data_IF_222912940222
#
_entry.id   IF_222912940222
#
_cell.length_a   1.000
_cell.length_b   1.000
_cell.length_c   1.000
_cell.angle_alpha   90.00
_cell.angle_beta   90.00
_cell.angle_gamma   90.00
#
_symmetry.space_group_name_H-M   'P 1'
#
loop_
_entity.id
_entity.type
_entity.pdbx_description
1 polymer ?
#
# COMPACT_ATOMS: atom_id res chain seq x y z
N UNK A 1 7.28 -12.58 -15.50
CA UNK A 1 8.19 -12.65 -16.25
C UNK A 1 9.45 -11.88 -16.03
N UNK A 2 9.46 -10.52 -15.25
CA UNK A 2 10.36 -9.59 -14.40
C UNK A 2 11.37 -10.54 -13.00
N UNK A 3 10.01 -10.67 -12.50
CA UNK A 3 10.23 -11.85 -11.07
C UNK A 3 11.13 -12.79 -11.39
N UNK A 4 10.84 -13.82 -12.27
CA UNK A 4 11.20 -14.79 -12.81
C UNK A 4 12.63 -15.05 -13.24
N UNK A 5 13.12 -14.20 -13.75
CA UNK A 5 14.28 -13.47 -14.12
C UNK A 5 14.95 -13.18 -13.65
N UNK A 6 14.72 -12.07 -12.64
CA UNK A 6 15.72 -11.65 -11.74
C UNK A 6 15.79 -13.04 -10.25
N UNK A 7 14.78 -13.59 -10.05
CA UNK A 7 15.15 -14.29 -9.41
C UNK A 7 16.05 -16.04 -9.63
N UNK A 8 16.03 -16.40 -11.01
CA UNK A 8 16.84 -17.01 -11.68
C UNK A 8 17.84 -16.97 -12.17
N UNK A 9 18.19 -15.67 -12.56
CA UNK A 9 19.06 -15.47 -13.18
C UNK A 9 20.94 -15.40 -12.40
N UNK A 10 20.82 -15.05 -11.23
CA UNK A 10 21.75 -15.59 -10.32
C UNK A 10 22.06 -17.03 -10.65
N UNK A 11 21.41 -17.47 -10.43
CA UNK A 11 21.67 -19.48 -10.55
C UNK A 11 22.14 -19.69 -11.98
N UNK A 12 21.71 -18.93 -12.95
CA UNK A 12 21.46 -19.56 -14.49
C UNK A 12 23.30 -18.76 -14.54
N UNK A 13 23.52 -17.95 -14.02
CA UNK A 13 24.77 -16.65 -13.84
C UNK A 13 25.95 -18.02 -13.77
N UNK A 14 25.48 -17.88 -12.52
CA UNK A 14 26.18 -19.33 -11.82
C UNK A 14 26.51 -20.60 -12.53
N UNK A 15 25.99 -21.17 -13.32
CA UNK A 15 25.67 -22.59 -13.70
C UNK A 15 26.60 -21.92 -15.16
N UNK A 16 26.75 -20.87 -15.77
CA UNK A 16 27.18 -20.67 -17.80
C UNK A 16 28.17 -20.02 -16.99
N UNK A 17 28.59 -19.06 -16.40
CA UNK A 17 29.47 -17.90 -16.17
C UNK A 17 30.56 -18.39 -15.36
N UNK A 18 30.38 -19.22 -13.91
CA UNK A 18 30.91 -19.13 -12.73
C UNK A 18 30.54 -17.91 -11.81
N UNK A 19 30.02 -16.86 -12.62
CA UNK A 19 29.62 -15.49 -11.39
C UNK A 19 28.30 -15.74 -11.09
N UNK A 20 28.42 -15.16 -9.65
CA UNK A 20 26.77 -15.24 -9.52
C UNK A 20 26.30 -13.86 -9.66
N UNK A 21 25.81 -13.35 -10.13
CA UNK A 21 25.15 -12.13 -10.57
C UNK A 21 24.39 -12.14 -9.75
N UNK A 22 24.14 -10.91 -8.73
CA UNK A 22 23.02 -10.58 -7.98
C UNK A 22 22.46 -9.51 -8.74
N UNK A 23 20.92 -10.04 -8.49
CA UNK A 23 19.70 -8.55 -9.00
C UNK A 23 18.85 -8.11 -7.99
N UNK A 24 19.74 -7.01 -7.13
CA UNK A 24 19.14 -6.11 -6.02
C UNK A 24 17.83 -5.26 -6.93
N UNK A 25 17.43 -4.10 -5.06
CA UNK A 25 16.33 -3.41 -5.40
C UNK A 25 16.49 -2.56 -6.93
N UNK A 26 17.54 -2.22 -7.12
CA UNK A 26 17.54 -1.15 -8.27
C UNK A 26 17.42 -1.51 -9.91
N UNK A 27 17.46 -2.46 -9.66
CA UNK A 27 16.56 -3.66 -10.81
C UNK A 27 15.45 -3.35 -10.94
N UNK A 28 15.11 -4.29 -9.76
CA UNK A 28 13.51 -4.20 -9.69
C UNK A 28 13.37 -2.75 -10.58
N UNK A 29 13.62 -2.22 -9.10
CA UNK A 29 12.82 -0.17 -9.36
C UNK A 29 12.90 -0.08 -10.59
N UNK A 30 14.11 0.00 -11.73
CA UNK A 30 13.88 0.67 -12.77
C UNK A 30 13.12 -0.50 -13.93
N UNK A 31 12.45 -1.46 -13.47
CA UNK A 31 11.63 -2.12 -14.31
C UNK A 31 10.76 -2.04 -14.61
N UNK A 32 9.93 -2.38 -12.43
CA UNK A 32 8.57 -2.64 -12.79
C UNK A 32 8.04 -0.71 -11.90
N UNK A 33 8.71 -0.30 -11.80
CA UNK A 33 8.47 1.19 -11.06
C UNK A 33 7.55 2.15 -12.69
N UNK A 34 8.35 1.78 -13.90
CA UNK A 34 7.65 2.33 -15.08
C UNK A 34 6.39 1.55 -15.50
N UNK A 35 6.18 0.21 -15.42
CA UNK A 35 5.59 -0.36 -15.60
C UNK A 35 4.16 -0.10 -14.82
N UNK A 36 4.09 0.17 -13.19
CA UNK A 36 3.49 0.27 -12.52
C UNK A 36 2.79 1.56 -12.23
N UNK A 37 3.70 2.49 -13.20
CA UNK A 37 3.33 4.21 -13.27
C UNK A 37 2.42 3.86 -14.82
N UNK A 38 2.57 3.15 -15.92
CA UNK A 38 1.87 3.21 -16.67
C UNK A 38 0.55 2.58 -16.41
N UNK A 39 0.48 1.44 -15.88
CA UNK A 39 -0.88 1.01 -15.54
C UNK A 39 -1.86 1.55 -14.77
N UNK A 40 -1.23 2.56 -13.52
CA UNK A 40 -1.69 3.55 -12.73
C UNK A 40 -2.53 4.41 -13.47
N UNK A 41 -1.79 5.18 -14.87
CA UNK A 41 -2.03 5.93 -15.99
C UNK A 41 -3.60 5.53 -16.63
N UNK A 42 -2.91 4.10 -17.00
CA UNK A 42 -4.44 3.46 -17.56
C UNK A 42 -5.17 3.18 -17.04
N UNK A 43 -5.27 2.73 -15.81
CA UNK A 43 -6.09 2.83 -14.83
C UNK A 43 -7.46 4.20 -14.50
N UNK A 44 -6.97 5.71 -14.69
CA UNK A 44 -7.28 6.69 -14.79
C UNK A 44 -7.95 6.71 -15.90
N UNK A 45 -7.10 6.37 -17.09
CA UNK A 45 -7.28 6.74 -18.61
C UNK A 45 -9.20 6.06 -18.93
N UNK A 46 -8.85 5.05 -18.55
CA UNK A 46 -9.92 4.39 -19.10
C UNK A 46 -11.00 3.65 -18.89
N UNK A 47 -11.68 4.74 -17.44
CA UNK A 47 -12.97 4.90 -16.59
C UNK A 47 -13.59 6.15 -18.01
N UNK A 48 -12.54 7.19 -18.59
CA UNK A 48 -13.25 8.43 -19.21
C UNK A 48 -13.25 8.26 -20.45
N UNK A 49 -12.81 7.07 -21.38
CA UNK A 49 -12.80 6.73 -22.87
C UNK A 49 -14.00 6.31 -22.50
N UNK A 50 -15.58 6.58 -23.35
CA UNK A 50 -16.65 5.79 -23.78
C UNK A 50 -15.97 5.00 -24.83
N UNK A 51 -15.78 3.82 -24.66
CA UNK A 51 -15.63 2.39 -26.13
C UNK A 51 -16.46 2.85 -27.26
N UNK A 52 -17.53 3.75 -27.26
CA UNK A 52 -18.49 3.70 -28.53
C UNK A 52 -18.80 4.50 -29.15
N UNK A 53 -18.51 5.85 -28.55
CA UNK A 53 -18.89 7.34 -29.02
C UNK A 53 -18.92 8.65 -28.53
N UNK A 54 -17.73 8.48 -28.48
CA UNK A 54 -17.19 9.81 -27.70
C UNK A 54 -16.10 10.83 -28.45
N UNK A 55 -17.24 12.05 -28.98
CA UNK A 55 -16.22 12.78 -29.82
C UNK A 55 -15.01 13.15 -29.15
N UNK A 56 -13.83 13.64 -29.70
CA UNK A 56 -12.35 13.64 -28.93
C UNK A 56 -12.54 14.81 -28.07
N UNK A 57 -13.31 16.46 -28.30
CA UNK A 57 -13.60 17.08 -27.97
C UNK A 57 -14.09 17.07 -26.72
N UNK A 58 -14.98 16.13 -26.31
CA UNK A 58 -15.92 15.61 -24.98
C UNK A 58 -14.87 14.92 -24.20
N UNK A 59 -13.99 14.23 -24.63
CA UNK A 59 -13.45 13.49 -23.83
C UNK A 59 -11.96 14.70 -23.44
N UNK A 60 -11.84 15.44 -23.92
CA UNK A 60 -10.56 16.47 -23.41
C UNK A 60 -11.40 17.55 -22.53
N UNK A 61 -12.53 18.19 -22.45
CA UNK A 61 -13.15 18.41 -21.36
C UNK A 61 -13.20 17.31 -20.25
N UNK A 62 -13.67 15.72 -20.30
CA UNK A 62 -13.54 14.84 -18.98
C UNK A 62 -11.80 14.86 -18.37
N UNK A 63 -11.54 15.35 -19.07
CA UNK A 63 -9.84 14.45 -19.26
C UNK A 63 -9.31 16.13 -18.30
N UNK A 64 -9.68 17.43 -18.66
CA UNK A 64 -9.14 18.45 -18.35
C UNK A 64 -9.16 18.67 -16.65
N UNK A 65 -9.89 18.69 -16.03
CA UNK A 65 -10.19 18.71 -14.47
C UNK A 65 -9.24 17.80 -13.80
N UNK A 66 -8.83 16.49 -13.91
CA UNK A 66 -8.28 15.62 -12.98
C UNK A 66 -6.90 15.59 -13.80
N UNK A 67 -6.83 15.86 -15.15
CA UNK A 67 -4.91 16.28 -15.54
C UNK A 67 -4.45 17.74 -15.06
N UNK A 68 -5.34 18.42 -14.72
CA UNK A 68 -4.91 19.69 -13.99
C UNK A 68 -4.84 19.33 -12.51
N UNK A 69 -5.31 19.03 -11.60
CA UNK A 69 -5.80 19.11 -10.65
C UNK A 69 -4.33 18.03 -10.26
N UNK A 70 -4.01 16.91 -10.91
CA UNK A 70 -2.72 16.28 -10.80
C UNK A 70 -1.39 16.75 -11.22
N UNK A 71 -1.38 18.03 -12.01
CA UNK A 71 -0.21 18.86 -12.79
C UNK A 71 -0.04 19.82 -11.17
N UNK A 72 -1.38 20.40 -10.65
CA UNK A 72 -0.99 21.05 -9.77
C UNK A 72 -0.40 20.52 -8.27
N UNK A 73 -1.29 19.29 -8.53
CA UNK A 73 -0.64 18.80 -7.06
C UNK A 73 0.86 18.27 -7.46
N UNK A 74 1.00 18.12 -8.42
CA UNK A 74 2.65 17.42 -8.41
C UNK A 74 3.34 18.84 -8.31
N UNK A 75 2.91 20.10 -8.62
CA UNK A 75 3.87 21.52 -8.42
C UNK A 75 4.21 21.70 -6.74
N UNK A 76 2.41 21.61 -5.90
CA UNK A 76 2.46 21.44 -4.52
C UNK A 76 2.99 20.90 -4.05
N UNK A 77 3.56 19.57 -4.44
CA UNK A 77 4.27 18.48 -3.56
C UNK A 77 5.82 18.51 -3.88
N UNK A 78 6.09 19.37 -5.23
CA UNK A 78 7.74 19.32 -5.31
C UNK A 78 8.13 20.65 -4.45
N UNK A 79 7.01 21.83 -4.13
CA UNK A 79 7.64 22.82 -3.85
C UNK A 79 7.47 22.26 -2.08
N UNK A 80 6.72 21.68 -1.54
CA UNK A 80 6.98 21.05 -0.27
C UNK A 80 8.32 20.20 -0.04
N UNK A 81 8.96 19.99 -0.82
CA UNK A 81 10.17 19.09 -0.67
C UNK A 81 10.16 17.70 -1.31
N UNK A 82 9.39 17.54 -2.12
CA UNK A 82 9.29 15.92 -2.95
C UNK A 82 10.59 15.96 -4.45
N UNK A 83 11.63 15.16 -4.07
CA UNK A 83 12.02 15.69 -5.24
C UNK A 83 12.18 14.47 -6.27
N UNK A 84 11.69 13.41 -5.77
CA UNK A 84 12.21 12.08 -6.58
C UNK A 84 10.92 12.14 -7.93
N UNK A 85 11.69 12.10 -9.00
CA UNK A 85 10.46 11.77 -10.28
C UNK A 85 9.86 11.00 -10.03
N UNK A 86 10.14 9.78 -9.73
CA UNK A 86 8.98 8.35 -9.86
C UNK A 86 7.98 8.80 -8.60
N UNK A 87 8.59 9.41 -7.69
CA UNK A 87 7.78 9.61 -6.69
C UNK A 87 6.78 10.35 -6.76
N UNK A 88 7.04 11.57 -7.50
CA UNK A 88 6.58 12.68 -7.89
C UNK A 88 4.87 12.69 -8.95
N UNK A 89 5.53 11.75 -9.83
CA UNK A 89 4.48 11.29 -10.99
C UNK A 89 3.44 10.06 -10.54
N UNK A 90 4.37 9.36 -9.48
CA UNK A 90 3.43 8.64 -8.86
C UNK A 90 2.40 9.34 -8.00
N UNK A 91 2.34 9.86 -7.30
CA UNK A 91 1.42 10.93 -6.20
C UNK A 91 0.42 11.68 -7.65
N UNK A 92 1.12 12.36 -8.61
CA UNK A 92 0.37 12.79 -9.42
C UNK A 92 -0.28 11.69 -10.50
N UNK A 93 -0.16 11.00 -10.55
CA UNK A 93 -0.77 10.11 -11.25
C UNK A 93 -2.27 9.34 -10.35
N UNK A 94 -1.91 9.07 -8.97
CA UNK A 94 -2.64 8.70 -7.64
C UNK A 94 -3.84 9.85 -7.72
N UNK A 95 -3.57 11.16 -7.72
CA UNK A 95 -4.53 12.57 -7.56
C UNK A 95 -5.42 12.15 -8.85
N UNK A 96 -4.60 12.17 -10.51
CA UNK A 96 -5.32 12.09 -11.54
C UNK A 96 -6.58 10.71 -11.60
N UNK A 97 -6.28 9.90 -11.07
CA UNK A 97 -7.43 8.92 -10.55
C UNK A 97 -8.13 9.04 -9.68
N UNK A 98 -7.78 9.05 -8.38
CA UNK A 98 -8.92 9.65 -7.29
C UNK A 98 -9.49 10.95 -8.01
N UNK A 99 -9.06 12.02 -8.42
CA UNK A 99 -10.07 12.92 -8.98
C UNK A 99 -11.25 12.16 -10.18
N UNK A 100 -10.58 11.71 -10.92
CA UNK A 100 -11.14 11.04 -12.32
C UNK A 100 -12.31 9.99 -11.56
N UNK A 101 -12.13 8.96 -10.72
CA UNK A 101 -12.77 7.84 -9.91
C UNK A 101 -14.56 9.22 -9.00
N UNK A 102 -13.74 10.03 -8.55
CA UNK A 102 -14.54 10.83 -7.74
C UNK A 102 -15.53 11.79 -8.57
N UNK A 103 -15.05 12.04 -10.01
CA UNK A 103 -16.33 12.84 -10.96
C UNK A 103 -17.02 11.47 -11.50
N UNK A 104 -16.66 10.40 -11.75
CA UNK A 104 -17.85 9.33 -12.04
C UNK A 104 -18.56 9.51 -11.17
N UNK A 105 -18.56 8.84 -10.10
CA UNK A 105 -19.14 8.93 -8.51
C UNK A 105 -20.26 9.94 -8.42
N UNK A 106 -19.61 10.92 -8.44
CA UNK A 106 -20.18 12.42 -8.48
C UNK A 106 -21.09 12.70 -9.78
N UNK A 107 -21.12 12.61 -11.00
CA UNK A 107 -21.61 13.22 -12.13
C UNK A 107 -22.83 11.75 -12.38
N UNK A 108 -22.58 10.62 -11.64
CA UNK A 108 -23.41 9.72 -11.98
C UNK A 108 -24.35 9.96 -10.92
N UNK A 109 -23.80 10.12 -9.59
CA UNK A 109 -24.89 10.38 -9.05
C UNK A 109 -26.10 11.63 -8.56
N UNK A 110 -25.71 12.47 -9.04
CA UNK A 110 -26.33 14.31 -9.60
C UNK A 110 -27.22 13.57 -10.94
N UNK A 111 -27.14 13.00 -12.16
CA UNK A 111 -27.74 12.86 -13.18
C UNK A 111 -28.80 11.54 -13.12
N UNK A 112 -28.58 10.75 -11.63
CA UNK A 112 -29.26 10.01 -11.49
C UNK A 112 -30.25 10.66 -10.39
N UNK A 113 -29.62 11.34 -9.45
CA UNK A 113 -30.71 12.40 -8.61
C UNK A 113 -31.69 12.90 -9.51
N UNK A 114 -31.50 13.54 -10.59
CA UNK A 114 -32.18 14.33 -11.75
C UNK A 114 -33.36 13.92 -11.91
N UNK A 115 -32.86 12.56 -12.64
CA UNK A 115 -33.70 11.94 -13.42
C UNK A 115 -34.88 11.26 -12.43
N UNK A 116 -34.36 10.29 -11.71
CA UNK A 116 -35.42 9.42 -10.65
C UNK A 116 -36.06 10.49 -9.69
N UNK A 117 -35.28 11.60 -9.34
CA UNK A 117 -36.01 12.38 -8.24
C UNK A 117 -35.82 11.93 -6.67
N UNK A 118 -34.75 11.02 -6.60
CA UNK A 118 -34.35 10.12 -5.46
C UNK A 118 -33.44 10.88 -4.63
N UNK A 119 -33.44 11.17 -3.49
CA UNK A 119 -32.48 11.77 -2.78
C UNK A 119 -31.13 11.27 -2.88
N UNK A 120 -29.91 12.04 -2.26
CA UNK A 120 -28.90 11.48 -3.17
C UNK A 120 -28.05 9.97 -2.50
N UNK A 121 -28.52 9.97 -1.62
CA UNK A 121 -27.56 9.24 -0.32
C UNK A 121 -28.86 7.55 -1.56
N UNK A 122 -29.97 7.59 -1.87
CA UNK A 122 -30.74 6.48 -2.35
C UNK A 122 -30.25 6.29 -3.85
N UNK A 123 -29.70 7.95 -4.77
CA UNK A 123 -29.49 8.15 -5.71
C UNK A 123 -27.94 6.66 -5.90
N UNK A 124 -27.04 7.14 -4.77
CA UNK A 124 -25.53 7.17 -4.87
C UNK A 124 -25.86 5.39 -5.00
N UNK A 125 -26.44 4.71 -3.78
CA UNK A 125 -26.76 3.44 -3.58
C UNK A 125 -27.27 2.69 -4.82
N UNK A 126 -28.63 3.08 -5.21
CA UNK A 126 -28.79 2.59 -6.59
C UNK A 126 -28.10 2.98 -7.90
N UNK A 127 -26.89 3.68 -8.03
CA UNK A 127 -26.69 3.91 -8.67
C UNK A 127 -25.07 2.64 -8.57
N UNK A 128 -24.68 2.11 -7.79
CA UNK A 128 -23.50 0.87 -7.69
C UNK A 128 -24.43 -0.12 -7.90
N UNK A 129 -25.59 -0.44 -7.37
CA UNK A 129 -26.06 -1.55 -7.07
C UNK A 129 -27.00 -1.95 -8.58
N UNK A 130 -26.90 -1.05 -8.96
CA UNK A 130 -27.76 -1.05 -10.83
C UNK A 130 -26.25 -1.86 -11.46
N UNK A 131 -24.84 -0.84 -11.03
CA UNK A 131 -24.34 -0.88 -12.13
C UNK A 131 -23.12 -1.64 -11.31
N UNK A 132 -22.99 -2.88 -10.65
CA UNK A 132 -22.09 -3.40 -9.86
C UNK A 132 -20.63 -3.41 -10.85
N UNK A 133 -20.69 -4.10 -11.61
CA UNK A 133 -19.14 -4.24 -12.06
C UNK A 133 -18.45 -2.90 -12.61
N UNK A 134 -19.53 -1.91 -12.77
CA UNK A 134 -18.07 -0.89 -12.89
C UNK A 134 -18.17 0.09 -11.37
N UNK A 135 -19.23 0.04 -10.75
CA UNK A 135 -18.67 1.21 -9.04
C UNK A 135 -18.11 -0.15 -8.68
N UNK A 136 -18.31 -1.28 -8.57
CA UNK A 136 -17.23 -2.11 -7.39
C UNK A 136 -16.00 -2.14 -8.00
N UNK A 137 -15.78 -1.93 -9.58
CA UNK A 137 -14.36 -1.99 -10.10
C UNK A 137 -13.85 -0.77 -9.76
N UNK A 138 -14.60 0.41 -9.82
CA UNK A 138 -13.57 1.67 -9.17
C UNK A 138 -13.43 1.72 -8.14
N UNK A 139 -14.14 0.47 -7.03
CA UNK A 139 -13.63 0.77 -5.54
C UNK A 139 -12.45 0.16 -5.72
N UNK A 140 -12.08 -0.84 -6.38
CA UNK A 140 -10.96 -1.87 -6.58
C UNK A 140 -9.66 -0.92 -7.03
N UNK A 141 -9.93 -0.12 -7.76
CA UNK A 141 -9.11 0.77 -8.34
C UNK A 141 -8.93 1.79 -7.44
N UNK A 142 -9.78 2.86 -6.74
CA UNK A 142 -9.33 3.29 -5.15
C UNK A 142 -8.75 2.52 -4.36
N UNK A 143 -8.92 0.85 -4.08
CA UNK A 143 -8.04 0.49 -3.28
C UNK A 143 -6.55 -0.02 -3.96
N UNK A 144 -6.00 -0.18 -5.03
CA UNK A 144 -5.09 -0.02 -5.73
C UNK A 144 -4.62 1.41 -5.51
N UNK A 145 -4.89 2.75 -5.41
CA UNK A 145 -4.27 3.79 -5.51
C UNK A 145 -3.84 4.36 -3.99
N UNK A 146 -4.62 3.65 -2.84
CA UNK A 146 -4.31 3.82 -1.68
C UNK A 146 -3.37 2.86 -1.48
N UNK A 147 -2.60 1.81 -2.60
CA UNK A 147 -1.63 1.34 -2.20
C UNK A 147 -0.08 1.28 -3.42
N UNK A 148 -0.97 2.59 -4.04
CA UNK A 148 0.62 3.25 -4.84
C UNK A 148 0.62 4.63 -3.59
N UNK A 149 -0.50 5.07 -3.15
CA UNK A 149 0.15 5.98 -2.04
C UNK A 149 1.19 5.65 -0.95
N UNK A 150 0.86 4.20 -0.49
CA UNK A 150 2.07 3.82 0.33
C UNK A 150 3.13 3.70 0.15
N UNK A 151 3.18 2.61 -1.00
CA UNK A 151 4.25 2.17 -1.99
C UNK A 151 6.00 3.29 -2.39
N UNK A 152 4.61 4.62 -2.28
CA UNK A 152 5.91 5.93 -2.96
C UNK A 152 5.75 6.74 -1.72
N UNK A 153 5.29 6.39 -1.32
CA UNK A 153 5.61 7.29 0.86
C UNK A 153 7.30 6.01 1.27
N UNK A 154 7.08 4.85 0.73
CA UNK A 154 8.51 4.52 1.21
C UNK A 154 9.88 5.16 0.69
N UNK A 155 9.91 6.03 -0.16
CA UNK A 155 10.89 6.93 -0.43
C UNK A 155 11.02 8.12 0.84
N UNK A 156 10.66 7.93 1.46
CA UNK A 156 10.20 8.96 2.63
C UNK A 156 11.16 8.00 4.12
N UNK A 157 11.45 6.80 4.18
CA UNK A 157 11.63 5.28 5.17
C UNK A 157 13.13 6.18 5.96
N UNK A 158 12.93 6.32 7.29
CA UNK A 158 14.24 6.76 8.09
C UNK A 158 14.50 5.56 8.64
N UNK A 159 16.13 5.46 8.62
CA UNK A 159 16.45 4.47 9.41
C UNK A 159 17.57 4.82 10.40
N UNK A 160 17.80 4.95 11.55
CA UNK A 160 19.41 4.48 12.17
C UNK A 160 19.21 3.32 12.99
N UNK A 161 21.13 3.07 13.14
CA UNK A 161 21.36 1.95 14.12
C UNK A 161 22.11 3.01 15.35
N UNK A 162 21.64 2.27 16.83
CA UNK A 162 22.22 2.83 17.97
C UNK A 162 22.86 1.88 18.65
N UNK A 163 23.96 1.94 19.74
CA UNK A 163 23.74 1.08 20.87
C UNK A 163 23.70 1.73 22.21
N UNK A 164 22.87 1.10 22.97
CA UNK A 164 22.53 1.03 24.48
C UNK A 164 22.71 1.05 24.99
N UNK A 165 23.37 1.50 26.42
CA UNK A 165 23.57 0.98 27.69
C UNK A 165 22.12 0.61 27.91
N UNK A 166 21.88 -0.38 29.67
CA UNK A 166 20.52 -0.35 30.37
C UNK A 166 20.57 0.90 30.94
N UNK A 167 18.91 1.35 30.76
CA UNK A 167 18.20 2.46 31.11
C UNK A 167 18.89 3.84 30.17
N UNK A 168 19.67 3.75 29.41
CA UNK A 168 20.19 5.02 28.49
C UNK A 168 18.85 4.78 27.34
N UNK A 169 18.10 6.18 26.86
CA UNK A 169 17.40 6.33 25.48
C UNK A 169 17.88 7.20 25.19
N UNK A 170 17.71 7.12 23.59
CA UNK A 170 17.96 8.05 22.53
C UNK A 170 16.21 8.16 21.60
N UNK A 171 16.22 9.57 21.35
CA UNK A 171 15.53 10.27 20.24
C UNK A 171 15.39 10.12 18.91
N UNK A 172 14.36 9.58 18.30
CA UNK A 172 14.37 8.86 16.89
C UNK A 172 13.09 10.20 16.01
N UNK A 173 13.18 11.15 15.45
CA UNK A 173 12.00 11.99 15.55
C UNK A 173 11.29 12.73 16.22
N UNK A 174 9.40 12.14 16.29
CA UNK A 174 8.62 12.25 17.44
C UNK A 174 9.19 11.11 19.05
N UNK A 175 9.67 10.28 18.20
CA UNK A 175 9.99 8.84 19.41
C UNK A 175 11.04 9.49 20.41
N UNK A 176 10.90 8.43 21.75
CA UNK A 176 11.55 8.22 22.38
C UNK A 176 11.78 6.84 23.03
N UNK A 177 12.83 6.11 22.46
CA UNK A 177 12.96 4.51 22.70
C UNK A 177 14.04 4.53 23.66
N UNK A 178 13.76 3.94 25.26
CA UNK A 178 14.77 3.76 26.49
C UNK A 178 14.76 2.31 26.52
N UNK A 179 15.78 1.67 26.42
CA UNK A 179 16.52 0.37 27.13
C UNK A 179 16.11 -0.10 28.42
N UNK A 180 15.56 -1.17 28.70
CA UNK A 180 14.99 -1.27 30.02
C UNK A 180 15.73 -2.74 30.73
N UNK A 181 15.39 -3.58 29.56
CA UNK A 181 16.23 -5.02 29.76
C UNK A 181 16.23 -5.93 29.25
N UNK A 182 17.32 -6.79 29.33
CA UNK A 182 17.57 -7.70 28.38
C UNK A 182 17.23 -9.18 29.44
N UNK A 183 16.40 -10.30 28.28
CA UNK A 183 16.14 -10.97 29.10
C UNK A 183 16.35 -12.56 27.73
N UNK A 184 17.66 -13.46 28.64
CA UNK A 184 17.83 -14.79 28.09
C UNK A 184 17.77 -15.99 28.45
N UNK A 185 16.72 -16.45 27.44
CA UNK A 185 16.24 -18.09 28.37
C UNK A 185 16.36 -18.89 27.12
N UNK A 186 16.51 -20.12 27.51
CA UNK A 186 16.43 -21.35 26.47
C UNK A 186 14.89 -22.05 26.59
N UNK A 187 14.53 -22.50 25.56
CA UNK A 187 13.46 -23.43 25.24
C UNK A 187 14.28 -24.86 24.55
N UNK A 188 12.63 -25.49 24.97
CA UNK A 188 12.90 -26.98 24.28
C UNK A 188 13.92 -27.10 23.45
N UNK A 189 13.63 -26.06 22.44
CA UNK A 189 13.83 -26.08 20.95
C UNK A 189 15.00 -24.74 20.22
N UNK A 190 14.90 -23.57 21.12
CA UNK A 190 15.82 -22.75 20.74
C UNK A 190 16.10 -21.68 21.75
N UNK A 191 17.22 -21.06 21.89
CA UNK A 191 17.58 -20.01 22.50
C UNK A 191 17.04 -18.77 22.13
N UNK A 192 16.74 -18.03 23.00
CA UNK A 192 15.57 -16.64 22.74
C UNK A 192 16.63 -15.70 23.82
N UNK A 193 16.95 -14.22 23.25
CA UNK A 193 17.39 -13.38 23.57
C UNK A 193 16.23 -12.06 23.09
N UNK A 194 15.74 -11.40 24.20
CA UNK A 194 14.43 -10.48 23.95
C UNK A 194 15.01 -8.98 24.82
N UNK A 195 14.87 -8.19 24.34
CA UNK A 195 15.01 -7.11 24.67
C UNK A 195 13.80 -6.14 24.68
N UNK A 196 13.65 -5.55 26.16
CA UNK A 196 12.57 -4.96 26.23
C UNK A 196 12.76 -3.18 26.46
N UNK A 197 11.63 -2.64 25.65
CA UNK A 197 12.12 -1.17 25.56
C UNK A 197 10.68 -0.98 25.47
N UNK A 198 10.45 0.47 26.39
CA UNK A 198 9.96 1.52 26.60
C UNK A 198 9.94 2.82 24.82
N UNK A 199 8.51 2.52 24.36
CA UNK A 199 8.48 3.39 23.92
C UNK A 199 7.64 4.85 24.35
N UNK A 200 8.09 5.94 23.65
CA UNK A 200 7.24 7.41 24.56
C UNK A 200 7.29 8.26 23.01
N UNK A 201 6.25 8.75 23.07
CA UNK A 201 5.58 9.80 21.52
C UNK A 201 4.94 11.23 22.95
N UNK A 202 5.66 12.11 22.00
CA UNK A 202 5.24 13.60 22.92
C UNK A 202 5.59 13.38 24.36
N UNK A 203 6.43 12.38 24.98
CA UNK A 203 6.56 12.40 26.35
C UNK A 203 5.93 11.48 27.31
N UNK A 204 4.51 11.04 26.68
CA UNK A 204 3.68 9.84 26.81
C UNK A 204 4.33 8.67 26.75
N UNK A 205 3.80 7.33 27.67
CA UNK A 205 4.59 5.92 27.10
C UNK A 205 3.50 5.60 26.31
N UNK A 206 3.80 5.05 24.94
CA UNK A 206 3.10 4.70 24.12
C UNK A 206 2.84 3.10 23.87
N UNK A 207 3.99 2.58 24.22
CA UNK A 207 3.66 1.05 24.03
C UNK A 207 4.90 0.42 24.96
N UNK A 208 5.12 -1.10 24.76
CA UNK A 208 6.39 -2.00 25.22
C UNK A 208 6.54 -2.57 24.28
N UNK A 209 8.20 -2.49 23.36
CA UNK A 209 8.46 -3.36 22.36
C UNK A 209 9.87 -4.14 22.51
N UNK A 210 9.04 -5.23 22.21
CA UNK A 210 9.96 -6.70 22.78
C UNK A 210 10.71 -7.17 21.41
N UNK A 211 11.72 -6.64 20.90
CA UNK A 211 11.95 -7.40 19.82
C UNK A 211 13.32 -8.42 20.08
N UNK A 212 13.22 -9.56 19.62
CA UNK A 212 13.95 -10.71 19.96
C UNK A 212 14.95 -11.38 18.90
N UNK A 213 16.26 -11.97 19.42
CA UNK A 213 17.01 -13.17 18.20
C UNK A 213 16.91 -14.31 18.92
N UNK A 214 16.35 -15.31 18.10
CA UNK A 214 15.92 -16.53 18.31
C UNK A 214 17.05 -17.66 17.83
N UNK A 215 18.05 -18.24 18.19
CA UNK A 215 18.50 -19.10 17.59
C UNK A 215 18.04 -20.46 17.79
N UNK A 216 17.66 -21.50 17.08
CA UNK A 216 17.10 -22.64 16.92
C UNK A 216 18.28 -23.44 17.01
N UNK A 217 18.17 -24.74 18.46
CA UNK A 217 19.22 -25.77 17.69
C UNK A 217 19.65 -26.22 17.00
N UNK A 218 18.49 -26.50 15.35
CA UNK A 218 19.24 -27.12 14.77
C UNK A 218 19.15 -26.01 13.45
N UNK A 219 19.71 -24.94 13.95
CA UNK A 219 20.09 -23.89 13.23
C UNK A 219 21.30 -23.39 13.36
N UNK A 220 22.30 -23.00 12.55
CA UNK A 220 22.94 -22.29 12.41
C UNK A 220 23.38 -20.66 12.46
N UNK A 221 22.45 -20.41 12.38
CA UNK A 221 22.11 -18.67 11.98
C UNK A 221 20.26 -18.17 12.56
N UNK A 222 20.83 -17.01 13.48
CA UNK A 222 19.48 -16.87 14.34
C UNK A 222 18.80 -16.46 13.51
N UNK A 223 17.31 -16.13 13.70
CA UNK A 223 16.09 -15.22 13.23
C UNK A 223 15.70 -14.38 14.32
N UNK A 224 15.18 -13.33 13.83
CA UNK A 224 15.18 -12.19 14.38
C UNK A 224 13.76 -11.48 14.43
N UNK A 225 12.85 -11.41 15.47
CA UNK A 225 11.47 -11.16 15.49
C UNK A 225 11.51 -9.68 15.31
N UNK A 226 11.09 -8.86 14.91
CA UNK A 226 11.19 -7.10 14.73
C UNK A 226 9.90 -6.86 15.49
N UNK A 227 9.94 -5.55 16.17
CA UNK A 227 9.27 -5.14 17.18
C UNK A 227 8.78 -4.44 16.65
N UNK A 228 7.47 -3.93 16.17
CA UNK A 228 6.71 -3.26 15.00
C UNK A 228 5.77 -2.23 15.54
N UNK A 229 5.55 -0.78 16.17
CA UNK A 229 4.63 -0.59 16.24
C UNK A 229 3.79 0.58 15.13
N UNK A 230 2.83 0.22 15.03
CA UNK A 230 1.61 0.67 14.09
C UNK A 230 0.72 1.65 14.12
N UNK A 231 0.98 3.03 13.69
CA UNK A 231 0.40 4.00 13.43
C UNK A 231 -0.57 4.02 12.25
N UNK A 232 -1.65 5.02 11.71
CA UNK A 232 -1.87 5.64 10.81
C UNK A 232 -1.42 6.40 9.90
N UNK A 233 -0.36 6.86 10.23
CA UNK A 233 0.76 7.66 9.46
C UNK A 233 2.38 6.97 9.44
N UNK A 234 2.34 6.27 9.99
CA UNK A 234 3.76 5.09 9.96
C UNK A 234 3.93 3.70 10.85
N UNK A 235 4.87 2.92 10.78
CA UNK A 235 5.27 2.01 11.37
C UNK A 235 6.89 2.28 11.71
N UNK A 236 7.04 1.84 12.89
CA UNK A 236 7.92 1.96 13.53
C UNK A 236 8.54 0.66 14.00
N UNK A 237 9.42 -0.34 13.01
CA UNK A 237 10.37 -1.20 13.05
C UNK A 237 11.45 -0.82 14.74
N UNK A 238 11.73 -2.21 14.92
CA UNK A 238 12.47 -1.93 15.97
C UNK A 238 13.23 -3.30 16.28
N UNK A 239 14.44 -3.97 15.22
CA UNK A 239 15.35 -4.78 15.33
C UNK A 239 16.47 -4.93 15.88
N UNK A 240 16.39 -5.94 16.75
CA UNK A 240 17.61 -5.88 17.60
C UNK A 240 18.50 -6.63 16.84
N UNK A 241 19.63 -5.71 16.57
CA UNK A 241 20.99 -6.21 15.48
C UNK A 241 21.59 -7.12 16.61
N UNK A 242 22.39 -6.19 17.72
CA UNK A 242 23.35 -6.80 18.63
C UNK A 242 23.18 -7.21 19.70
N UNK A 243 23.58 -7.87 20.75
CA UNK A 243 23.47 -7.18 22.35
C UNK A 243 24.99 -7.74 23.00
N UNK A 244 25.20 -7.49 23.95
CA UNK A 244 26.28 -7.75 25.15
C UNK A 244 25.84 -8.01 26.27
N UNK A 245 26.57 -7.87 27.40
CA UNK A 245 26.04 -7.85 28.74
C UNK A 245 25.40 -6.50 29.28
N UNK A 246 25.89 -5.54 28.80
CA UNK A 246 25.19 -4.24 29.64
C UNK A 246 24.51 -3.15 28.64
N UNK A 247 24.68 -3.52 26.99
CA UNK A 247 24.57 -3.38 25.75
C UNK A 247 23.41 -3.90 25.09
N UNK A 248 23.25 -3.06 23.87
CA UNK A 248 22.23 -3.78 22.72
C UNK A 248 22.42 -2.48 21.87
N UNK A 249 22.75 -3.11 20.96
CA UNK A 249 22.60 -2.73 19.17
C UNK A 249 21.30 -3.08 18.52
N UNK A 250 20.71 -1.69 18.21
CA UNK A 250 19.29 -1.49 17.82
C UNK A 250 19.44 -1.30 16.36
N UNK A 251 18.63 -1.33 15.10
CA UNK A 251 18.50 -1.11 14.38
C UNK A 251 16.83 -0.45 14.31
N UNK A 252 16.13 0.61 14.21
CA UNK A 252 15.17 1.39 14.06
C UNK A 252 15.03 2.38 12.64
N UNK A 253 13.68 1.55 12.10
CA UNK A 253 13.10 2.09 10.90
C UNK A 253 11.90 2.63 11.07
N UNK A 254 11.45 4.26 10.72
CA UNK A 254 10.37 4.72 10.47
C UNK A 254 9.80 4.59 8.71
N UNK A 255 8.75 3.77 8.83
CA UNK A 255 8.24 3.57 7.40
C UNK A 255 7.22 3.96 7.21
N UNK A 256 6.79 5.09 5.95
CA UNK A 256 5.48 6.37 6.33
C UNK A 256 4.49 4.94 5.70
N UNK A 257 3.08 5.54 6.30
CA UNK A 257 1.68 4.87 5.53
C UNK A 257 1.68 3.56 5.08
N UNK A 258 2.50 2.43 5.83
CA UNK A 258 2.44 1.03 5.69
C UNK A 258 1.15 -0.20 5.98
N UNK A 259 0.31 1.29 6.48
CA UNK A 259 -0.93 0.48 7.04
C UNK A 259 -2.32 0.91 5.83
N UNK A 260 -1.64 1.37 4.98
CA UNK A 260 -2.49 1.64 3.54
C UNK A 260 -2.25 1.03 2.84
N UNK A 261 -1.22 -0.02 2.55
CA UNK A 261 -1.02 -0.85 1.62
C UNK A 261 -2.35 -2.16 2.33
N UNK A 262 -2.12 -2.39 3.63
CA UNK A 262 -3.39 -3.09 4.26
C UNK A 262 -4.84 -2.69 3.63
N UNK A 263 -5.10 -1.83 3.70
CA UNK A 263 -6.76 -0.79 4.01
C UNK A 263 -6.87 -0.43 2.68
N UNK A 264 -6.08 -0.42 1.60
CA UNK A 264 -6.05 -0.96 0.03
C UNK A 264 -6.59 -2.24 -0.12
N UNK A 265 -5.61 -3.46 0.00
CA UNK A 265 -5.81 -4.59 0.16
C UNK A 265 -7.25 -4.99 0.61
N UNK A 266 -8.02 -4.47 1.88
CA UNK A 266 -9.12 -4.38 1.94
C UNK A 266 -10.26 -4.10 1.13
N UNK A 267 -9.72 -2.56 0.81
CA UNK A 267 -10.81 -1.96 0.31
C UNK A 267 -10.85 -2.77 -1.60
N UNK A 268 -10.28 -3.23 -1.82
CA UNK A 268 -10.25 -4.31 -3.32
C UNK A 268 -10.71 -5.17 -3.20
N UNK A 269 -10.69 -6.21 -2.01
CA UNK A 269 -11.81 -7.10 -1.41
C UNK A 269 -13.05 -6.57 -1.24
N UNK A 270 -13.37 -5.06 -0.90
CA UNK A 270 -15.00 -4.97 -0.87
C UNK A 270 -15.56 -4.80 -2.17
N UNK A 271 -14.76 -4.12 -2.97
CA UNK A 271 -14.81 -3.88 -4.49
C UNK A 271 -14.85 -4.80 -5.18
N UNK A 272 -14.26 -6.20 -4.72
CA UNK A 272 -14.85 -7.33 -5.35
C UNK A 272 -15.27 -8.02 -5.02
N UNK A 273 -16.19 -7.86 -3.67
CA UNK A 273 -17.60 -8.84 -3.15
C UNK A 273 -18.36 -8.09 -3.83
N UNK A 274 -18.68 -6.42 -4.20
CA UNK A 274 -19.58 -5.80 -4.94
C UNK A 274 -19.61 -5.95 -6.35
N UNK A 275 -18.96 -6.63 -7.50
CA UNK A 275 -19.03 -6.90 -8.28
C UNK A 275 -19.70 -8.71 -8.87
N UNK A 276 -19.19 -9.41 -7.32
CA UNK A 276 -19.33 -10.74 -6.72
C UNK A 276 -21.39 -10.93 -6.77
N UNK A 277 -21.92 -9.99 -6.15
CA UNK A 277 -22.94 -9.93 -5.67
C UNK A 277 -23.95 -10.22 -7.22
N UNK A 278 -25.21 -11.12 -6.84
CA UNK A 278 -26.03 -11.46 -7.92
C UNK A 278 -26.80 -10.47 -8.81
N UNK A 279 -26.87 -10.69 -9.95
CA UNK A 279 -28.15 -9.55 -11.01
C UNK A 279 -29.22 -9.99 -10.03
N UNK A 280 -30.06 -8.88 -10.00
CA UNK A 280 -31.54 -9.29 -9.66
C UNK A 280 -32.34 -9.48 -11.13
N UNK A 281 -31.98 -8.88 -12.09
CA UNK A 281 -32.25 -9.09 -13.65
C UNK A 281 -32.09 -10.16 -14.30
N UNK A 282 -31.28 -11.14 -13.94
CA UNK A 282 -30.97 -12.32 -14.26
C UNK A 282 -31.91 -13.18 -13.86
N UNK A 283 -32.83 -13.63 -12.69
CA UNK A 283 -33.75 -13.88 -11.65
C UNK A 283 -34.79 -14.13 -12.78
N UNK A 284 -35.11 -12.63 -12.97
CA UNK A 284 -36.56 -12.63 -13.63
C UNK A 284 -36.63 -13.43 -15.06
N UNK A 285 -35.89 -13.64 -16.15
CA UNK A 285 -35.51 -14.22 -17.82
C UNK A 285 -35.50 -15.50 -17.30
N UNK A 286 -34.71 -16.33 -16.02
CA UNK A 286 -34.99 -17.92 -15.82
C UNK A 286 -36.41 -18.13 -15.58
N UNK A 287 -37.04 -17.34 -15.05
CA UNK A 287 -38.75 -17.59 -14.39
C UNK A 287 -39.74 -17.55 -15.20
N UNK A 288 -39.70 -16.81 -16.12
CA UNK A 288 -40.34 -16.31 -17.37
C UNK A 288 -40.28 -17.73 -18.56
N UNK A 289 -39.00 -18.28 -18.67
CA UNK A 289 -39.00 -19.19 -19.61
C UNK A 289 -39.60 -20.68 -19.02
N UNK A 290 -39.94 -20.91 -17.90
CA UNK A 290 -40.25 -22.09 -17.44
C UNK A 290 -42.16 -21.61 -17.49
N UNK A 291 -42.29 -20.37 -17.47
CA UNK A 291 -44.12 -20.62 -17.64
C UNK A 291 -44.67 -20.59 -18.68
N UNK A 292 -43.61 -20.54 -19.81
CA UNK A 292 -43.85 -20.00 -21.55
C UNK A 292 -44.21 -21.66 -22.06
N UNK A 293 -43.63 -22.55 -21.59
CA UNK A 293 -43.73 -24.26 -21.53
C UNK A 293 -44.77 -25.17 -21.00
N UNK A 294 -46.00 -24.28 -20.56
CA UNK A 294 -47.09 -24.73 -20.49
C UNK A 294 -48.21 -24.80 -21.53
#
# INVERSE_FOLDING_TARGET
FTVLWGTLFPIISEAIRGVKITVGPPFFNAVITPIGLGLLFLMGICPLIAWRKSSVSNLFKKFFIPSTTAAVGAVVLFIFGIRSFYTLISYALCIFVLITLFLEFFYGTRTRHSIFKEGYHKALWNLVVRNKRRYGGYVVHFGVVLVFIALSANTFNLEKQITLKKGESFNFEEYKIRYDSLVDYPTATKQVVAATLSLFNNGHKVAVLVPEKTLFKSQEQPTTEVAIHTTLKEDLYVILAGYGEDWITLKVLINPLVVWLWIGGVVMGLGTLIVMLPDRRRQSKSVRKSIVRF
#
